data_IF_619840460773
#
_entry.id   IF_619840460773
#
_cell.length_a   1.000
_cell.length_b   1.000
_cell.length_c   1.000
_cell.angle_alpha   90.00
_cell.angle_beta   90.00
_cell.angle_gamma   90.00
#
_symmetry.space_group_name_H-M   'P 1'
#
loop_
_entity.id
_entity.type
_entity.pdbx_description
1 polymer ?
#
# COMPACT_ATOMS: atom_id res chain seq x y z
N UNK A 1 -3.54 26.24 -1.86
CA UNK A 1 -3.46 24.59 -2.34
C UNK A 1 -2.15 24.26 -2.46
N UNK A 2 -1.57 24.78 -3.42
CA UNK A 2 -0.37 23.92 -4.19
C UNK A 2 0.93 24.28 -2.94
N UNK A 3 0.80 25.32 -2.48
CA UNK A 3 2.29 25.30 -1.06
C UNK A 3 1.82 24.19 -0.46
N UNK A 4 0.95 23.84 0.16
CA UNK A 4 0.43 22.95 1.42
C UNK A 4 1.08 21.18 0.68
N UNK A 5 0.47 21.19 -0.63
CA UNK A 5 0.51 20.02 -1.26
C UNK A 5 2.30 19.59 -1.47
N UNK A 6 3.10 20.66 -1.80
CA UNK A 6 4.10 20.24 -2.04
C UNK A 6 5.16 20.04 -0.35
N UNK A 7 4.20 21.26 0.46
CA UNK A 7 4.76 20.91 2.21
C UNK A 7 4.58 19.09 2.38
N UNK A 8 3.26 18.90 2.07
CA UNK A 8 2.87 17.88 2.35
C UNK A 8 3.93 16.55 2.02
N UNK A 9 4.03 16.48 0.83
CA UNK A 9 5.22 15.46 -0.38
C UNK A 9 6.00 15.78 0.37
N UNK A 10 6.86 16.69 0.96
CA UNK A 10 8.36 16.86 1.05
C UNK A 10 8.30 16.32 2.97
N UNK A 11 7.43 16.32 3.62
CA UNK A 11 6.78 15.52 5.04
C UNK A 11 7.23 14.87 4.86
N UNK A 12 6.06 14.13 3.74
CA UNK A 12 6.02 12.68 4.02
C UNK A 12 7.56 12.01 2.99
N UNK A 13 8.26 12.23 2.24
CA UNK A 13 9.52 12.00 1.89
C UNK A 13 10.96 12.46 2.59
N UNK A 14 10.85 13.31 3.90
CA UNK A 14 11.60 13.44 4.86
C UNK A 14 11.39 12.26 6.01
N UNK A 15 10.16 12.28 5.83
CA UNK A 15 9.90 11.14 7.38
C UNK A 15 10.22 9.47 6.55
N UNK A 16 10.11 9.02 5.38
CA UNK A 16 10.20 8.06 5.14
C UNK A 16 12.02 7.92 4.68
N UNK A 17 12.71 9.17 4.30
CA UNK A 17 13.86 8.53 3.78
C UNK A 17 15.15 8.00 4.85
N UNK A 18 15.10 7.90 5.75
CA UNK A 18 15.99 6.87 6.66
C UNK A 18 15.13 5.23 6.29
N UNK A 19 14.13 4.91 5.35
CA UNK A 19 13.31 3.57 5.84
C UNK A 19 13.75 3.40 4.08
N UNK A 20 13.08 4.38 3.43
CA UNK A 20 13.41 3.96 1.79
C UNK A 20 13.87 5.25 0.84
N UNK A 21 14.50 4.60 -0.09
CA UNK A 21 14.88 5.11 -0.91
C UNK A 21 14.05 6.40 -1.49
N UNK A 22 13.88 7.62 -2.04
CA UNK A 22 13.22 8.52 -2.35
C UNK A 22 13.69 8.84 -3.79
N UNK A 23 12.84 8.63 -4.64
CA UNK A 23 13.94 9.29 -5.97
C UNK A 23 12.94 10.53 -6.49
N UNK A 24 14.08 11.44 -7.60
CA UNK A 24 13.21 12.34 -8.34
C UNK A 24 13.73 13.19 -7.87
N UNK A 25 14.52 13.78 -6.75
CA UNK A 25 14.83 15.08 -5.92
C UNK A 25 15.38 15.79 -6.38
N UNK A 26 14.49 17.37 -6.06
CA UNK A 26 15.69 18.46 -6.82
C UNK A 26 16.65 19.15 -6.27
N UNK A 27 17.54 19.61 -6.77
CA UNK A 27 18.54 20.33 -6.24
C UNK A 27 19.48 20.41 -4.88
N UNK A 28 17.87 20.68 -4.09
CA UNK A 28 18.16 21.26 -2.56
C UNK A 28 17.41 19.60 -1.99
N UNK A 29 17.05 18.64 -2.65
CA UNK A 29 16.69 17.42 -1.87
C UNK A 29 15.13 17.36 -1.48
N UNK A 30 14.55 18.33 -2.52
CA UNK A 30 13.00 18.40 -2.06
C UNK A 30 12.08 17.76 -3.47
N UNK A 31 10.91 17.52 -3.00
CA UNK A 31 10.06 16.87 -4.55
C UNK A 31 9.21 18.05 -4.28
N UNK A 32 8.40 17.63 -5.46
CA UNK A 32 7.09 18.79 -5.91
C UNK A 32 5.76 18.27 -5.03
N UNK A 33 5.38 17.65 -5.69
CA UNK A 33 3.10 17.68 -4.84
C UNK A 33 3.45 16.50 -4.29
N UNK A 34 4.10 15.13 -5.15
CA UNK A 34 4.23 13.83 -4.99
C UNK A 34 5.80 13.46 -4.81
N UNK A 35 5.93 12.44 -4.33
CA UNK A 35 6.97 11.38 -4.13
C UNK A 35 7.19 10.10 -4.21
N UNK A 36 8.12 9.54 -4.99
CA UNK A 36 8.77 8.23 -5.50
C UNK A 36 8.82 7.37 -4.44
N UNK A 37 8.86 6.35 -4.10
CA UNK A 37 9.23 5.63 -3.26
C UNK A 37 9.93 4.40 -3.88
N UNK A 38 11.30 4.52 -3.39
CA UNK A 38 11.48 2.88 -4.22
C UNK A 38 11.39 2.10 -3.82
N UNK A 39 10.72 0.49 -3.91
CA UNK A 39 10.85 -0.49 -3.34
C UNK A 39 11.62 -1.82 -3.97
N UNK A 40 12.22 -1.05 -5.16
CA UNK A 40 13.51 -2.52 -6.11
C UNK A 40 14.29 -2.95 -5.18
N UNK A 41 14.93 -1.97 -4.44
CA UNK A 41 15.90 -2.55 -3.37
C UNK A 41 15.60 -4.13 -2.17
N UNK A 42 14.03 -4.42 -2.40
CA UNK A 42 13.65 -5.56 -1.57
C UNK A 42 13.74 -6.92 -2.69
N UNK A 43 14.16 -7.81 -2.22
CA UNK A 43 14.33 -9.05 -3.46
C UNK A 43 13.22 -9.87 -3.09
N UNK A 44 12.73 -10.09 -2.33
CA UNK A 44 11.41 -10.76 -2.09
C UNK A 44 10.16 -10.70 -1.42
N UNK A 45 10.12 -9.03 -1.94
CA UNK A 45 8.66 -7.89 -1.65
C UNK A 45 8.39 -7.11 -2.66
N UNK A 46 7.53 -7.44 -3.44
CA UNK A 46 7.10 -6.40 -4.31
C UNK A 46 6.82 -5.42 -4.31
N UNK A 47 6.04 -4.43 -4.85
CA UNK A 47 5.48 -2.99 -4.54
C UNK A 47 4.16 -3.25 -4.75
N UNK A 48 3.41 -4.13 -4.91
CA UNK A 48 2.36 -5.11 -4.92
C UNK A 48 1.92 -5.41 -3.29
N UNK A 49 2.63 -6.39 -2.84
CA UNK A 49 2.55 -6.94 -1.77
C UNK A 49 2.59 -5.44 -0.77
N UNK A 50 3.48 -4.49 -0.76
CA UNK A 50 3.73 -3.31 0.29
C UNK A 50 1.96 -2.84 -0.27
N UNK A 51 1.29 -2.50 -1.18
CA UNK A 51 0.18 -2.01 -1.65
C UNK A 51 -1.17 -2.63 -1.34
N UNK A 52 -1.33 -3.79 -0.73
CA UNK A 52 -1.93 -4.78 -0.47
C UNK A 52 -2.05 -4.95 1.03
N UNK A 53 -0.91 -4.76 1.69
CA UNK A 53 -0.65 -4.40 3.17
C UNK A 53 -0.79 -3.50 3.63
N UNK A 54 -0.68 -2.10 2.90
CA UNK A 54 -1.37 -0.65 3.21
C UNK A 54 -2.57 -0.49 3.70
N UNK A 55 -3.38 -1.63 2.91
CA UNK A 55 -5.30 -1.82 2.62
C UNK A 55 -5.28 -2.58 4.22
N UNK A 56 -4.53 -3.39 5.12
CA UNK A 56 -4.71 -3.60 6.20
C UNK A 56 -4.40 -2.71 7.44
N UNK A 57 -3.33 -1.91 6.43
CA UNK A 57 -3.19 -0.69 7.64
C UNK A 57 -4.20 0.75 7.44
N UNK A 58 -5.68 0.02 6.81
CA UNK A 58 -6.60 0.83 6.53
C UNK A 58 -6.20 2.39 5.41
N UNK A 59 -5.60 1.64 4.53
CA UNK A 59 -5.19 2.75 3.41
C UNK A 59 -5.73 2.42 2.28
N UNK A 60 -6.13 2.82 0.90
CA UNK A 60 -6.03 2.90 -0.13
C UNK A 60 -4.57 3.15 -0.68
N UNK A 61 -4.04 2.36 -1.13
CA UNK A 61 -2.60 2.34 -1.81
C UNK A 61 -2.00 3.41 -2.82
N UNK A 62 -1.19 4.18 -2.62
CA UNK A 62 -0.78 5.04 -4.02
C UNK A 62 -0.50 4.35 -4.94
N UNK A 63 -0.52 5.12 -6.21
CA UNK A 63 -0.22 4.55 -7.35
C UNK A 63 0.99 3.61 -7.43
N UNK A 64 0.84 2.59 -8.01
CA UNK A 64 1.84 1.65 -8.38
C UNK A 64 2.79 1.51 -9.58
N UNK A 65 4.17 1.16 -9.95
CA UNK A 65 4.98 0.97 -11.24
C UNK A 65 4.52 2.18 -11.87
N UNK A 66 4.34 3.48 -11.34
CA UNK A 66 4.62 4.79 -11.86
C UNK A 66 5.16 6.00 -11.22
N UNK A 67 6.11 6.66 -11.84
CA UNK A 67 7.01 5.95 -12.97
C UNK A 67 7.76 5.23 -13.88
N UNK A 68 7.75 4.38 -12.91
CA UNK A 68 8.97 3.50 -12.95
C UNK A 68 8.44 2.04 -12.20
N UNK A 69 8.72 0.65 -13.03
CA UNK A 69 8.06 -0.32 -12.41
C UNK A 69 8.82 -0.68 -10.83
N UNK A 70 8.00 -1.41 -10.07
CA UNK A 70 8.54 -1.65 -8.72
C UNK A 70 8.73 0.39 -7.51
N UNK A 71 8.06 1.03 -7.60
CA UNK A 71 8.21 2.12 -7.07
C UNK A 71 6.49 2.86 -6.57
N UNK A 72 6.41 3.40 -5.89
CA UNK A 72 5.16 3.87 -5.79
C UNK A 72 5.25 5.54 -5.55
N UNK A 73 4.37 6.00 -6.21
CA UNK A 73 3.71 7.60 -6.20
C UNK A 73 3.07 7.71 -5.18
N UNK A 74 3.42 8.69 -4.31
CA UNK A 74 2.84 9.22 -3.33
C UNK A 74 2.05 10.68 -2.79
N UNK A 75 1.01 11.10 -3.03
CA UNK A 75 0.90 12.20 -3.60
C UNK A 75 -0.67 12.67 -2.50
N UNK A 76 -0.46 13.28 -1.50
CA UNK A 76 -0.64 13.64 -0.41
C UNK A 76 -1.88 14.63 -0.70
N UNK A 77 -1.58 15.64 -1.57
CA UNK A 77 -2.27 16.51 -1.63
C UNK A 77 -1.93 17.79 -0.63
N UNK A 78 -3.22 18.89 -0.89
CA UNK A 78 -3.21 19.68 0.25
C UNK A 78 -4.30 19.54 1.22
N UNK A 79 -5.42 18.73 1.08
CA UNK A 79 -5.96 18.08 1.71
C UNK A 79 -5.69 17.13 3.06
N UNK A 80 -4.65 16.50 3.07
CA UNK A 80 -4.50 15.59 4.04
C UNK A 80 -3.70 16.33 4.89
N UNK A 81 -4.66 16.16 6.18
CA UNK A 81 -3.85 16.74 8.05
C UNK A 81 -2.95 15.77 7.87
N UNK A 82 -2.37 16.81 9.45
CA UNK A 82 -0.99 16.57 9.41
C UNK A 82 -0.95 14.56 10.37
N UNK A 83 -1.79 14.59 10.83
CA UNK A 83 -2.40 13.21 11.90
C UNK A 83 -2.39 11.91 10.33
N UNK A 84 -2.83 12.40 9.87
CA UNK A 84 -3.06 10.94 8.29
C UNK A 84 -1.87 11.22 7.61
N UNK A 85 -0.65 12.25 7.64
CA UNK A 85 0.39 12.19 7.37
C UNK A 85 1.87 11.22 7.79
N UNK A 86 1.77 11.79 9.39
CA UNK A 86 2.14 10.77 10.40
C UNK A 86 1.82 9.85 10.16
N UNK A 87 -0.11 9.09 10.42
CA UNK A 87 -0.46 7.99 10.33
C UNK A 87 0.16 7.32 8.45
N UNK A 88 0.12 7.40 7.73
CA UNK A 88 0.68 6.73 6.66
C UNK A 88 2.18 6.31 6.44
N UNK A 89 2.91 7.72 7.11
CA UNK A 89 4.61 7.10 7.76
C UNK A 89 4.72 6.42 8.13
N UNK A 90 3.86 6.36 9.53
CA UNK A 90 4.09 5.09 10.36
C UNK A 90 3.37 4.10 10.16
N UNK A 91 2.44 3.92 8.73
CA UNK A 91 2.29 2.32 8.45
C UNK A 91 3.31 2.04 7.75
N UNK A 92 3.98 3.20 6.88
CA UNK A 92 4.97 2.47 5.99
C UNK A 92 6.24 2.11 6.28
N UNK A 93 7.00 2.63 7.83
CA UNK A 93 7.67 2.39 8.67
C UNK A 93 7.64 0.95 8.95
N UNK A 94 6.39 0.90 9.56
CA UNK A 94 5.93 -0.76 10.38
C UNK A 94 6.35 -1.52 9.14
N UNK A 95 5.18 -1.38 7.62
CA UNK A 95 5.58 -2.02 6.79
C UNK A 95 7.12 -2.48 6.31
N UNK A 96 7.94 -1.48 6.51
CA UNK A 96 9.59 -2.19 6.29
C UNK A 96 9.65 -2.64 7.25
N UNK A 97 9.68 -2.68 8.59
CA UNK A 97 9.93 -3.77 9.73
C UNK A 97 9.70 -4.59 9.01
N UNK A 98 8.18 -5.53 8.85
CA UNK A 98 7.95 -6.30 8.32
C UNK A 98 9.02 -7.04 6.85
N UNK A 99 8.49 -6.22 5.93
CA UNK A 99 10.16 -6.81 5.02
C UNK A 99 11.02 -7.21 5.47
N UNK A 100 12.01 -6.10 6.57
CA UNK A 100 13.05 -6.65 6.61
C UNK A 100 13.04 -7.85 7.56
N UNK A 101 11.93 -8.32 8.24
CA UNK A 101 12.02 -9.58 8.96
C UNK A 101 12.01 -10.88 7.97
N UNK A 102 10.89 -10.61 6.36
CA UNK A 102 11.45 -11.73 5.63
C UNK A 102 12.61 -11.40 4.75
N UNK A 103 13.24 -10.37 4.28
CA UNK A 103 14.64 -10.18 3.74
C UNK A 103 15.24 -11.19 4.66
N UNK A 104 15.42 -10.81 5.53
CA UNK A 104 16.24 -11.40 6.66
C UNK A 104 16.41 -12.88 7.44
N UNK A 105 15.48 -13.30 6.95
CA UNK A 105 14.26 -15.13 6.68
C UNK A 105 14.06 -15.15 8.27
N UNK A 106 13.84 -14.23 8.84
CA UNK A 106 13.20 -14.06 10.34
C UNK A 106 11.42 -14.36 9.85
N UNK A 107 11.02 -14.08 8.44
CA UNK A 107 9.60 -14.63 8.42
C UNK A 107 9.45 -15.54 6.82
N UNK A 108 8.36 -16.30 6.76
CA UNK A 108 8.69 -16.98 5.53
C UNK A 108 8.55 -16.12 4.56
N UNK A 109 9.04 -16.90 3.58
CA UNK A 109 9.32 -16.31 2.07
C UNK A 109 7.84 -15.84 1.10
N UNK A 110 6.87 -16.72 0.98
CA UNK A 110 5.97 -17.07 0.54
C UNK A 110 4.57 -17.06 1.72
N UNK A 111 4.92 -17.41 2.23
CA UNK A 111 3.25 -17.27 3.85
C UNK A 111 3.72 -15.95 4.79
N UNK A 112 3.36 -15.28 4.61
CA UNK A 112 3.76 -14.05 5.25
C UNK A 112 3.04 -13.01 5.17
N UNK A 113 3.03 -12.28 6.26
CA UNK A 113 1.60 -10.84 6.37
C UNK A 113 1.60 -9.82 5.04
N UNK A 114 2.60 -9.92 4.01
CA UNK A 114 2.37 -9.15 2.91
C UNK A 114 1.98 -9.92 1.94
N UNK A 115 2.64 -11.24 1.79
CA UNK A 115 2.19 -12.03 0.43
C UNK A 115 0.70 -12.21 0.74
N UNK A 116 0.02 -12.58 1.74
CA UNK A 116 -1.31 -12.92 2.24
C UNK A 116 -2.39 -11.72 2.22
N UNK A 117 -1.68 -10.42 2.23
CA UNK A 117 -2.73 -9.29 2.41
C UNK A 117 -3.60 -9.06 1.11
N UNK A 118 -3.98 -8.43 1.12
CA UNK A 118 -5.14 -7.85 2.14
C UNK A 118 -5.79 -8.88 3.02
N UNK A 119 -6.11 -9.03 4.28
CA UNK A 119 -6.50 -9.91 5.09
C UNK A 119 -8.57 -9.01 5.39
N UNK A 120 -9.24 -10.23 5.24
CA UNK A 120 -10.34 -9.97 5.23
C UNK A 120 -11.08 -10.32 6.17
N UNK A 121 -13.03 -10.03 6.67
CA UNK A 121 -13.29 -10.34 7.98
C UNK A 121 -13.54 -11.82 7.97
N UNK A 122 -13.68 -12.57 6.62
CA UNK A 122 -14.10 -14.17 6.51
C UNK A 122 -12.55 -14.68 6.64
N UNK A 123 -11.21 -14.28 6.73
CA UNK A 123 -10.09 -14.68 6.70
C UNK A 123 -10.13 -15.03 8.44
N UNK A 124 -10.05 -13.75 9.07
CA UNK A 124 -10.23 -13.76 10.66
C UNK A 124 -11.45 -14.95 11.34
N UNK A 125 -12.76 -14.50 10.50
CA UNK A 125 -13.48 -15.41 11.16
C UNK A 125 -13.13 -16.85 10.59
N UNK A 126 -12.06 -17.47 9.83
CA UNK A 126 -12.28 -18.97 9.15
C UNK A 126 -11.17 -19.55 10.02
N UNK A 127 -10.97 -20.51 9.56
CA UNK A 127 -9.68 -21.32 9.99
C UNK A 127 -8.56 -20.69 9.71
N UNK A 128 -7.49 -20.50 10.69
CA UNK A 128 -6.11 -19.52 11.00
C UNK A 128 -5.45 -20.78 11.01
N UNK A 129 -4.41 -20.86 9.60
CA UNK A 129 -3.12 -21.81 9.69
C UNK A 129 -1.79 -20.90 8.97
N UNK A 130 -2.28 -19.60 9.55
CA UNK A 130 -0.70 -19.04 9.16
C UNK A 130 0.14 -18.93 10.28
N UNK A 131 1.56 -18.70 9.42
CA UNK A 131 2.18 -18.29 10.81
C UNK A 131 2.64 -17.01 11.47
N UNK A 132 1.53 -16.52 11.56
CA UNK A 132 1.61 -15.12 12.46
C UNK A 132 -0.10 -14.83 12.99
N UNK A 133 -0.02 -14.14 13.72
CA UNK A 133 -1.77 -14.13 14.14
C UNK A 133 -2.32 -13.28 13.86
N UNK A 134 -3.98 -13.50 13.71
CA UNK A 134 -4.71 -12.68 13.74
C UNK A 134 -4.70 -11.60 13.83
N UNK A 135 -3.85 -11.08 15.42
CA UNK A 135 -3.69 -9.95 15.44
C UNK A 135 -2.89 -8.80 14.62
N UNK A 136 -1.64 -9.22 14.20
CA UNK A 136 -0.85 -8.94 13.39
C UNK A 136 -1.31 -8.61 11.98
N UNK A 137 -2.26 -9.52 11.71
CA UNK A 137 -2.87 -9.39 9.73
C UNK A 137 -3.27 -8.04 9.99
N UNK A 138 -5.10 -7.85 10.83
CA UNK A 138 -5.70 -6.80 10.85
C UNK A 138 -5.54 -5.73 11.59
N UNK A 139 -4.56 -5.71 12.85
CA UNK A 139 -4.44 -4.79 14.00
C UNK A 139 -3.24 -4.44 13.96
N UNK A 140 -2.47 -4.32 13.09
CA UNK A 140 -0.77 -4.16 12.78
C UNK A 140 -0.09 -3.08 13.99
N UNK A 141 -1.60 -1.69 14.23
CA UNK A 141 -0.96 -0.84 15.14
C UNK A 141 -1.67 -0.34 15.96
N UNK A 142 -1.72 0.50 16.43
CA UNK A 142 -2.34 0.45 17.79
C UNK A 142 -3.67 1.95 17.76
N UNK A 143 -5.19 1.81 18.15
CA UNK A 143 -6.13 2.40 17.45
C UNK A 143 -7.16 2.15 16.24
N UNK A 144 -5.89 1.38 15.04
CA UNK A 144 -7.09 0.88 14.62
C UNK A 144 -8.23 -0.29 14.48
N UNK A 145 -7.97 -0.54 15.73
CA UNK A 145 -9.44 -1.67 15.89
C UNK A 145 -10.47 -0.74 15.73
N UNK A 146 -10.20 0.37 16.46
CA UNK A 146 -11.39 1.29 16.61
C UNK A 146 -11.96 1.76 15.31
N UNK A 147 -11.38 2.14 14.50
CA UNK A 147 -11.14 2.75 12.58
C UNK A 147 -11.36 1.79 11.76
N UNK A 148 -11.24 0.48 12.13
CA UNK A 148 -10.63 -0.75 11.00
C UNK A 148 -11.94 -0.58 9.92
N UNK A 149 -10.94 -0.27 8.37
CA UNK A 149 -12.10 -0.69 7.27
C UNK A 149 -11.74 -1.99 6.91
N UNK A 150 -12.56 -2.80 6.62
CA UNK A 150 -12.08 -4.32 6.16
C UNK A 150 -11.93 -3.98 4.44
N UNK A 151 -10.82 -4.97 4.09
CA UNK A 151 -10.87 -5.34 2.43
C UNK A 151 -12.12 -6.78 2.84
N UNK A 152 -12.96 -5.49 1.56
CA UNK A 152 -14.25 -6.56 0.79
C UNK A 152 -13.53 -7.72 0.19
N UNK A 153 -12.33 -8.42 0.01
CA UNK A 153 -12.03 -9.06 -0.67
C UNK A 153 -10.05 -9.32 -1.08
N UNK A 154 -9.96 -10.59 -0.66
CA UNK A 154 -8.21 -10.75 -0.78
C UNK A 154 -7.67 -10.53 -2.12
N UNK A 155 -6.65 -10.81 -2.62
CA UNK A 155 -6.02 -10.81 -3.85
C UNK A 155 -6.66 -11.35 -4.79
N UNK A 156 -6.73 -10.24 -6.01
CA UNK A 156 -7.32 -10.74 -7.46
C UNK A 156 -6.10 -11.16 -7.87
N UNK A 157 -6.68 -12.14 -9.23
CA UNK A 157 -5.83 -12.22 -10.17
C UNK A 157 -6.12 -10.90 -11.19
N UNK A 158 -4.92 -9.94 -10.96
CA UNK A 158 -5.21 -8.35 -11.78
C UNK A 158 -5.17 -8.85 -13.71
N UNK A 159 -4.48 -9.84 -13.87
CA UNK A 159 -3.74 -10.21 -15.13
C UNK A 159 -5.10 -10.74 -15.56
N UNK A 160 -5.50 -12.03 -15.12
CA UNK A 160 -6.66 -12.74 -15.83
C UNK A 160 -7.71 -11.68 -15.92
N UNK A 161 -8.12 -10.90 -14.92
CA UNK A 161 -9.27 -10.12 -15.11
C UNK A 161 -9.16 -8.89 -16.06
N UNK A 162 -7.62 -8.20 -16.52
CA UNK A 162 -7.91 -7.22 -17.57
C UNK A 162 -7.92 -8.44 -18.74
N UNK A 163 -7.40 -9.31 -18.56
CA UNK A 163 -7.31 -10.33 -20.29
C UNK A 163 -8.39 -10.90 -20.61
N UNK A 164 -9.59 -10.89 -19.48
CA UNK A 164 -11.17 -11.79 -19.71
C UNK A 164 -11.90 -10.51 -19.42
N UNK A 165 -12.48 -9.35 -19.55
CA UNK A 165 -13.01 -8.70 -18.95
C UNK A 165 -14.38 -9.04 -19.10
N UNK A 166 -15.53 -9.12 -18.24
CA UNK A 166 -16.94 -9.55 -18.77
C UNK A 166 -17.49 -7.90 -18.88
N UNK A 167 -18.03 -7.57 -19.59
CA UNK A 167 -19.40 -6.69 -19.96
C UNK A 167 -21.02 -7.31 -19.46
N UNK A 168 -21.14 -6.98 -18.25
CA UNK A 168 -23.13 -7.36 -18.33
C UNK A 168 -23.81 -6.05 -18.84
N UNK A 169 -23.33 -4.90 -19.94
CA UNK A 169 -23.86 -3.48 -20.09
C UNK A 169 -25.25 -4.24 -21.71
N UNK A 170 -25.71 -3.98 -21.46
CA UNK A 170 -26.69 -4.61 -22.89
C UNK A 170 -26.19 -3.56 -23.88
N UNK A 171 -26.15 -3.94 -25.22
CA UNK A 171 -25.56 -3.54 -26.59
C UNK A 171 -26.41 -3.03 -26.64
N UNK A 172 -25.52 -2.00 -27.99
CA UNK A 172 -26.31 -0.61 -28.60
C UNK A 172 -28.15 -0.73 -29.11
N UNK A 173 -27.86 -2.51 -29.77
CA UNK A 173 -29.48 -2.53 -30.23
C UNK A 173 -30.13 -2.38 -29.17
N UNK A 174 -29.95 -2.73 -27.94
CA UNK A 174 -30.85 -2.76 -27.28
C UNK A 174 -31.51 -1.41 -26.98
N UNK A 175 -30.97 -0.23 -27.40
CA UNK A 175 -31.24 1.13 -27.27
C UNK A 175 -31.60 2.05 -28.65
N UNK A 176 -31.77 1.64 -29.67
CA UNK A 176 -32.40 1.71 -31.13
C UNK A 176 -33.52 1.89 -30.87
N UNK A 177 -34.36 2.91 -30.83
CA UNK A 177 -35.38 2.65 -31.33
C UNK A 177 -36.00 2.64 -32.74
#
# INVERSE_FOLDING_TARGET
>A
ATRVAILNANYIAQRLAGTFQILYRGKNGLVAHECIVDLRQFAKVTVEDVAKRLMDYGFHAPTISWPVAGTMMVEPTESEPRAELDRFCDAMISIHAEIMAIENGEADAENNLLKNAPHTADDVAGEWNRPYSREQAVFPVTGLREQKYWPPVNRIDNVHGDRNPVCTCEGMDAYAE
#
